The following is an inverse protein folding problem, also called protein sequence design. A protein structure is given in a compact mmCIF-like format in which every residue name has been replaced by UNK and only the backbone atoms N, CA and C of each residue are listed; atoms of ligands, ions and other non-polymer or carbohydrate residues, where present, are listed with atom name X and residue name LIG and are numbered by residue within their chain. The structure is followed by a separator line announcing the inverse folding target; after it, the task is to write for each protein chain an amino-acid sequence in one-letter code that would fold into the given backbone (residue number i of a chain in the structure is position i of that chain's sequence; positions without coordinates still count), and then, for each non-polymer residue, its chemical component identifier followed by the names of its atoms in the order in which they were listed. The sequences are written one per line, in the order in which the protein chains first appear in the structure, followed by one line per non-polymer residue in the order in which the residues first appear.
data_IF_639977516516
#
_entry.id   IF_639977516516
#
_cell.length_a   1.000
_cell.length_b   1.000
_cell.length_c   1.000
_cell.angle_alpha   90.00
_cell.angle_beta   90.00
_cell.angle_gamma   90.00
#
_symmetry.space_group_name_H-M   'P 1'
#
loop_
_entity.id
_entity.type
_entity.pdbx_description
1 polymer ?
#
# COMPACT_ATOMS: atom_id res chain seq x y z
N UNK A 1 8.91 16.01 2.56
CA UNK A 1 8.54 15.79 3.72
C UNK A 1 8.41 13.89 3.50
N UNK A 2 9.62 13.48 3.78
CA UNK A 2 9.64 12.24 4.01
C UNK A 2 9.13 11.33 4.90
N UNK A 3 7.81 11.04 5.31
CA UNK A 3 7.41 10.37 6.39
C UNK A 3 7.61 8.77 5.51
N UNK A 4 8.19 8.11 6.14
CA UNK A 4 8.72 6.96 5.62
C UNK A 4 7.49 5.85 6.68
N UNK A 5 6.82 5.71 5.01
CA UNK A 5 5.23 4.92 5.28
C UNK A 5 6.05 3.33 5.43
N UNK A 6 5.27 2.52 6.46
CA UNK A 6 5.40 1.37 6.68
C UNK A 6 4.50 0.75 6.02
N UNK A 7 5.08 -0.81 5.03
CA UNK A 7 3.93 -1.65 4.41
C UNK A 7 3.49 -2.50 5.89
N UNK A 8 2.14 -2.84 5.14
CA UNK A 8 1.06 -3.70 6.43
C UNK A 8 0.28 -4.64 5.53
N UNK A 9 0.51 -5.82 5.85
CA UNK A 9 -0.23 -7.13 5.61
C UNK A 9 -1.81 -6.86 5.94
N UNK A 10 -2.96 -6.46 4.67
CA UNK A 10 -4.20 -6.49 5.00
C UNK A 10 -4.52 -7.71 4.70
N UNK A 11 -4.13 -8.68 4.37
CA UNK A 11 -4.83 -10.23 3.82
C UNK A 11 -4.15 -10.68 3.46
N UNK A 12 -4.16 -12.60 3.59
CA UNK A 12 -2.76 -12.99 3.64
C UNK A 12 -3.59 -14.56 3.52
N UNK A 13 -3.22 -15.46 3.01
CA UNK A 13 -3.07 -17.00 2.47
C UNK A 13 -1.82 -17.98 2.52
N UNK A 14 -2.22 -18.86 3.60
CA UNK A 14 -3.39 -19.38 4.72
C UNK A 14 -2.92 -17.86 5.47
N UNK A 15 -4.67 -18.07 6.41
CA UNK A 15 -4.17 -16.54 7.70
C UNK A 15 -3.54 -17.55 8.41
N UNK A 16 -3.51 -18.90 8.74
CA UNK A 16 -2.14 -19.71 9.63
C UNK A 16 -0.87 -19.95 9.48
N UNK A 17 0.16 -19.67 10.11
CA UNK A 17 1.07 -20.77 9.45
C UNK A 17 1.08 -21.97 9.69
N UNK A 18 1.62 -22.51 8.68
CA UNK A 18 1.62 -24.32 8.64
C UNK A 18 3.06 -24.82 8.93
N UNK A 19 3.25 -25.73 9.85
CA UNK A 19 4.74 -25.96 10.35
C UNK A 19 5.77 -26.32 9.40
N UNK A 20 5.51 -26.80 8.21
CA UNK A 20 6.10 -26.75 6.97
C UNK A 20 6.18 -25.13 5.49
N UNK A 21 5.19 -24.59 5.98
CA UNK A 21 4.86 -23.23 5.54
C UNK A 21 4.81 -21.99 6.34
N UNK A 22 5.53 -21.61 7.27
CA UNK A 22 5.66 -20.31 8.00
C UNK A 22 5.21 -19.25 7.04
N UNK A 23 4.59 -18.04 7.06
CA UNK A 23 4.83 -17.13 6.69
C UNK A 23 6.22 -15.96 6.42
N UNK A 24 6.87 -15.24 5.21
CA UNK A 24 8.45 -15.16 5.66
C UNK A 24 7.99 -13.38 5.88
N UNK A 25 8.55 -13.48 7.47
CA UNK A 25 8.35 -12.50 8.32
C UNK A 25 9.05 -11.07 7.60
N UNK A 26 8.45 -9.95 7.34
CA UNK A 26 9.14 -8.23 7.36
C UNK A 26 9.11 -8.90 5.35
N UNK A 27 7.89 -9.52 4.74
CA UNK A 27 7.66 -9.54 3.11
C UNK A 27 7.20 -8.08 2.62
N UNK A 28 6.88 -7.78 3.42
CA UNK A 28 6.21 -6.00 3.33
C UNK A 28 7.47 -5.02 3.14
N UNK A 29 8.56 -5.70 3.42
CA UNK A 29 10.11 -4.49 3.20
C UNK A 29 10.62 -4.72 1.95
N UNK A 30 10.22 -5.62 1.38
CA UNK A 30 10.64 -6.20 -0.01
C UNK A 30 9.66 -6.16 -1.29
N UNK A 31 8.12 -5.73 -0.95
CA UNK A 31 7.33 -5.98 -1.66
C UNK A 31 7.03 -4.05 -2.62
N UNK A 32 7.90 -3.36 -1.76
CA UNK A 32 8.07 -2.20 -2.26
C UNK A 32 9.31 -1.46 -2.55
N UNK A 33 10.01 -1.64 -3.74
CA UNK A 33 11.38 -1.30 -3.93
C UNK A 33 11.64 0.30 -4.15
N UNK A 34 10.70 1.01 -4.03
CA UNK A 34 10.48 2.27 -4.25
C UNK A 34 10.03 3.01 -2.61
N UNK A 35 9.91 1.87 -1.92
CA UNK A 35 9.31 2.16 -0.54
C UNK A 35 7.81 2.55 -0.23
N UNK A 36 7.55 2.52 0.75
CA UNK A 36 6.03 2.96 0.99
C UNK A 36 5.46 4.34 1.44
N UNK A 37 5.48 5.19 0.27
CA UNK A 37 4.97 6.47 0.33
C UNK A 37 3.95 7.05 -0.53
N UNK A 38 3.31 8.24 -0.32
CA UNK A 38 2.08 8.83 -1.10
C UNK A 38 3.01 9.56 -1.84
N UNK A 39 1.83 9.31 -3.34
CA UNK A 39 2.50 10.04 -4.30
C UNK A 39 1.29 10.99 -4.87
N UNK A 40 1.47 12.32 -5.19
CA UNK A 40 0.07 13.36 -5.57
C UNK A 40 -0.43 12.26 -6.88
N UNK A 41 0.58 11.77 -8.02
CA UNK A 41 -0.29 11.23 -9.25
C UNK A 41 -0.04 9.49 -9.06
N UNK A 42 -1.65 9.04 -10.14
CA UNK A 42 -1.34 7.62 -9.87
C UNK A 42 -0.39 7.46 -10.92
N UNK A 43 1.07 6.29 -10.74
CA UNK A 43 1.58 5.91 -11.23
C UNK A 43 0.81 4.27 -11.82
N UNK A 44 1.78 3.61 -13.03
CA UNK A 44 0.82 2.54 -13.64
C UNK A 44 1.12 1.52 -12.74
N UNK A 45 0.42 0.48 -13.00
CA UNK A 45 1.27 -0.81 -12.12
C UNK A 45 2.07 -1.51 -12.65
N UNK A 46 2.69 -2.18 -11.95
CA UNK A 46 4.36 -2.69 -12.02
C UNK A 46 4.72 -3.73 -11.79
N UNK A 47 5.11 -5.48 -12.30
CA UNK A 47 5.30 -6.20 -11.71
C UNK A 47 6.71 -6.80 -11.54
N UNK A 48 7.44 -7.20 -10.63
CA UNK A 48 8.77 -7.41 -10.36
C UNK A 48 8.79 -8.59 -9.61
N UNK A 49 9.57 -9.52 -9.54
CA UNK A 49 9.98 -10.79 -8.50
C UNK A 49 11.30 -10.14 -7.51
N UNK A 50 11.31 -10.17 -6.24
CA UNK A 50 12.10 -10.09 -5.45
C UNK A 50 12.38 -11.00 -4.69
N UNK A 51 13.97 -11.60 -4.15
CA UNK A 51 14.38 -13.05 -4.18
C UNK A 51 14.60 -13.04 -2.17
N UNK A 52 13.91 -13.61 -1.77
CA UNK A 52 14.19 -13.42 -0.01
C UNK A 52 14.89 -15.21 -0.37
N UNK A 53 16.49 -15.34 0.45
CA UNK A 53 17.21 -16.39 0.95
C UNK A 53 16.81 -16.58 2.56
N UNK A 54 16.50 -16.97 3.11
CA UNK A 54 16.39 -18.06 4.47
C UNK A 54 17.84 -18.34 5.01
N UNK A 55 17.93 -19.05 6.14
CA UNK A 55 18.67 -19.42 6.92
C UNK A 55 19.02 -20.89 6.50
N UNK A 56 18.52 -21.61 5.71
CA UNK A 56 18.60 -23.04 5.31
C UNK A 56 19.31 -22.41 4.05
N UNK A 57 19.65 -21.41 3.38
CA UNK A 57 19.98 -21.00 1.72
C UNK A 57 18.70 -21.39 1.09
N UNK A 58 17.79 -21.79 0.98
CA UNK A 58 16.08 -21.99 0.43
C UNK A 58 16.15 -20.31 -0.23
N UNK A 59 15.47 -19.92 -1.58
CA UNK A 59 14.88 -19.48 -2.52
C UNK A 59 13.87 -19.01 -2.17
N UNK A 60 13.13 -17.87 -1.99
CA UNK A 60 11.48 -17.54 -2.03
C UNK A 60 11.43 -16.32 -3.37
N UNK A 61 10.90 -17.27 -4.01
CA UNK A 61 10.31 -16.09 -4.92
C UNK A 61 8.90 -15.25 -5.11
N UNK A 62 9.10 -13.74 -4.62
CA UNK A 62 8.17 -13.16 -4.18
C UNK A 62 7.76 -12.38 -5.62
N UNK A 63 6.48 -13.24 -6.03
CA UNK A 63 5.99 -11.95 -7.43
C UNK A 63 4.92 -10.97 -7.00
N UNK A 64 5.40 -10.20 -7.00
CA UNK A 64 5.04 -8.64 -6.47
C UNK A 64 3.92 -7.65 -7.42
N UNK A 65 2.99 -7.72 -7.97
CA UNK A 65 1.94 -6.89 -8.19
C UNK A 65 1.59 -5.72 -7.99
N UNK A 66 2.35 -4.54 -8.13
CA UNK A 66 2.25 -3.25 -7.91
C UNK A 66 1.07 -2.27 -8.28
N UNK A 67 -0.17 -2.02 -7.23
CA UNK A 67 -1.11 -1.19 -8.09
C UNK A 67 -1.19 0.48 -7.35
N UNK A 68 -1.71 1.32 -7.80
CA UNK A 68 -1.95 3.03 -6.49
C UNK A 68 -3.42 2.75 -6.71
N UNK A 69 -3.75 3.03 -5.02
CA UNK A 69 -4.84 3.65 -5.02
C UNK A 69 -5.06 4.71 -4.38
N UNK A 70 -6.23 5.61 -4.35
CA UNK A 70 -6.33 6.78 -3.87
C UNK A 70 -6.51 6.88 -2.50
N UNK A 71 -5.64 7.38 -1.64
CA UNK A 71 -6.17 7.41 -0.18
C UNK A 71 -7.26 8.51 0.31
N UNK A 72 -7.84 7.49 1.46
CA UNK A 72 -9.40 8.23 1.48
C UNK A 72 -8.84 9.42 2.46
N UNK A 73 -9.25 10.37 1.71
CA UNK A 73 -9.23 11.48 2.75
C UNK A 73 -10.40 11.93 3.86
N UNK A 74 -10.17 11.51 5.29
CA UNK A 74 -11.32 12.07 6.31
C UNK A 74 -11.35 13.64 6.91
N UNK A 75 -11.24 14.53 5.64
CA UNK A 75 -12.04 16.02 5.84
C UNK A 75 -13.24 15.35 6.12
N UNK A 76 -14.22 16.05 7.40
CA UNK A 76 -15.38 16.36 7.76
C UNK A 76 -16.10 17.47 6.89
N UNK A 77 -16.97 16.44 5.55
CA UNK A 77 -18.06 17.57 4.84
C UNK A 77 -18.23 18.67 6.26
N UNK A 78 -17.99 19.96 6.00
CA UNK A 78 -18.64 21.03 6.71
C UNK A 78 -19.82 20.96 6.62
N UNK A 79 -20.55 20.45 7.29
CA UNK A 79 -22.49 20.59 7.00
C UNK A 79 -22.78 21.86 7.35
N UNK A 80 -24.30 22.53 6.19
CA UNK A 80 -24.19 23.63 5.85
C UNK A 80 -24.95 23.96 7.22
N UNK A 81 -24.23 25.29 8.07
CA UNK A 81 -25.02 26.10 9.09
C UNK A 81 -26.36 26.05 9.17
N UNK A 82 -27.24 25.63 9.97
CA UNK A 82 -28.15 26.24 10.17
C UNK A 82 -28.56 26.62 11.53
N UNK A 83 -28.80 28.10 11.63
CA UNK A 83 -28.99 29.07 12.51
C UNK A 83 -28.41 30.48 12.72
N UNK A 84 -28.74 31.05 12.11
CA UNK A 84 -29.26 32.71 12.81
C UNK A 84 -27.80 33.37 12.56
N UNK A 85 -27.84 34.47 11.40
CA UNK A 85 -27.92 35.98 12.40
C UNK A 85 -26.49 36.63 12.40
N UNK A 86 -25.87 37.23 11.21
CA UNK A 86 -25.24 38.84 11.43
C UNK A 86 -23.89 38.10 11.33
N UNK A 87 -23.06 39.05 10.31
CA UNK A 87 -21.60 39.82 9.57
C UNK A 87 -21.06 39.15 8.85
N UNK A 88 -20.36 39.80 7.76
CA UNK A 88 -19.67 39.14 6.67
C UNK A 88 -18.37 38.65 6.99
N UNK A 89 -18.47 37.46 7.13
CA UNK A 89 -16.88 36.50 7.36
C UNK A 89 -16.57 35.68 6.01
N UNK A 90 -15.63 36.68 4.92
CA UNK A 90 -15.41 35.93 4.26
C UNK A 90 -15.26 34.61 4.10
N UNK A 91 -15.82 33.51 3.01
CA UNK A 91 -15.78 32.26 3.41
C UNK A 91 -14.88 31.92 2.47
N UNK A 92 -13.71 32.03 3.39
CA UNK A 92 -12.64 30.47 2.74
C UNK A 92 -13.05 29.55 2.53
N UNK A 93 -13.03 29.61 0.87
CA UNK A 93 -13.44 28.02 0.33
C UNK A 93 -12.57 27.32 0.70
N UNK A 94 -13.23 25.82 1.13
CA UNK A 94 -12.43 24.79 1.74
C UNK A 94 -11.55 24.29 0.85
N UNK A 95 -9.97 24.57 0.69
CA UNK A 95 -9.01 24.31 0.08
C UNK A 95 -9.11 22.74 0.08
N UNK A 96 -9.29 22.44 -0.87
CA UNK A 96 -9.53 20.38 -1.14
C UNK A 96 -8.35 20.12 -1.15
N UNK A 97 -7.73 19.28 -0.26
CA UNK A 97 -6.70 18.87 -0.35
C UNK A 97 -6.49 17.75 -1.02
N UNK A 98 -4.88 18.17 -2.01
CA UNK A 98 -4.54 17.39 -2.83
C UNK A 98 -5.10 15.82 -2.70
N UNK A 99 -5.52 15.02 -3.84
CA UNK A 99 -5.87 13.59 -3.94
C UNK A 99 -4.46 12.78 -4.01
N UNK A 100 -4.44 12.19 -2.65
CA UNK A 100 -2.99 11.13 -2.67
C UNK A 100 -2.97 9.68 -3.06
N UNK A 101 -2.30 9.07 -3.35
CA UNK A 101 -2.18 7.83 -4.06
C UNK A 101 -0.85 6.97 -2.93
N UNK A 102 -1.39 5.87 -2.35
CA UNK A 102 -0.90 5.13 -2.03
C UNK A 102 -0.50 3.81 -3.05
N UNK A 103 0.78 3.00 -2.86
CA UNK A 103 1.21 1.43 -3.55
C UNK A 103 0.45 0.96 -2.39
N UNK A 104 -0.13 -0.54 -3.13
CA UNK A 104 -0.51 -1.95 -2.75
C UNK A 104 -0.02 -3.12 -3.62
N UNK A 105 0.34 -3.96 -3.12
CA UNK A 105 1.14 -4.93 -3.60
C UNK A 105 0.02 -6.00 -3.24
N UNK A 106 -0.40 -7.03 -4.50
CA UNK A 106 -0.30 -8.69 -4.15
C UNK A 106 1.11 -9.39 -4.33
N UNK A 107 0.83 -10.13 -3.29
CA UNK A 107 2.30 -10.80 -3.63
C UNK A 107 2.12 -12.75 -3.22
N UNK A 108 2.55 -13.22 -4.39
CA UNK A 108 2.86 -14.51 -4.35
C UNK A 108 3.99 -15.34 -3.93
N UNK A 109 4.67 -15.73 -3.27
CA UNK A 109 5.44 -16.56 -2.54
C UNK A 109 5.79 -18.10 -3.12
N UNK A 110 6.78 -18.70 -3.46
CA UNK A 110 6.51 -20.24 -3.79
C UNK A 110 8.33 -20.26 -3.79
N UNK A 111 8.87 -21.22 -3.41
CA UNK A 111 10.29 -21.57 -3.52
C UNK A 111 9.98 -22.35 -5.28
N UNK A 112 9.16 -22.56 -5.96
CA UNK A 112 9.98 -22.76 -7.43
C UNK A 112 10.04 -21.36 -8.63
N UNK A 113 10.84 -21.50 -9.27
CA UNK A 113 11.28 -20.19 -10.26
C UNK A 113 10.09 -20.07 -11.43
N UNK A 114 9.10 -19.28 -10.70
CA UNK A 114 8.48 -19.95 -11.96
C UNK A 114 7.29 -18.55 -12.20
N UNK A 115 7.90 -17.74 -12.17
CA UNK A 115 7.45 -16.12 -11.78
C UNK A 115 6.57 -15.61 -12.77
N UNK A 116 6.73 -16.23 -14.69
CA UNK A 116 5.93 -16.03 -15.34
C UNK A 116 4.45 -16.69 -15.50
N UNK A 117 4.15 -17.73 -14.72
CA UNK A 117 2.99 -18.56 -13.82
C UNK A 117 2.00 -17.53 -13.63
N UNK A 118 3.17 -16.75 -12.70
CA UNK A 118 2.39 -15.82 -11.81
C UNK A 118 1.94 -13.82 -12.45
N UNK A 119 2.38 -13.10 -13.69
CA UNK A 119 2.62 -12.44 -14.04
C UNK A 119 1.26 -11.64 -14.61
#
# INVERSE_FOLDING_TARGET
GSGDGHGRILQRFPEKDWEDNPFPQGIELFCQPNGWQLFPEKNPPTFFVAVLTDINSERHYCACFTFWEAVENPQPQSHPRNGGGGEEEEAVSPVEAPQLFAPKSLVLVSRLDHAEVFR
#
